data_IF_189705856202
#
_entry.id   IF_189705856202
#
_cell.length_a   1.000
_cell.length_b   1.000
_cell.length_c   1.000
_cell.angle_alpha   90.00
_cell.angle_beta   90.00
_cell.angle_gamma   90.00
#
_symmetry.space_group_name_H-M   'P 1'
#
loop_
_entity.id
_entity.type
_entity.pdbx_description
1 polymer ?
#
# COMPACT_ATOMS: atom_id res chain seq x y z
N UNK A 1 27.77 13.39 10.20
CA UNK A 1 28.24 12.12 10.49
C UNK A 1 27.39 10.90 10.27
N UNK A 2 28.00 10.46 9.24
CA UNK A 2 27.17 9.15 8.48
C UNK A 2 26.80 7.81 9.85
N UNK A 3 26.06 7.76 10.45
CA UNK A 3 25.29 6.65 11.30
C UNK A 3 25.51 5.15 10.64
N UNK A 4 26.85 4.63 11.60
CA UNK A 4 26.91 3.19 11.12
C UNK A 4 25.44 2.30 10.90
N UNK A 5 25.48 1.49 9.84
CA UNK A 5 24.22 1.22 9.93
C UNK A 5 24.11 -0.54 10.77
N UNK A 6 23.59 -0.92 11.30
CA UNK A 6 22.82 -2.04 12.15
C UNK A 6 23.24 -3.56 11.34
N UNK A 7 24.28 -4.29 11.66
CA UNK A 7 24.12 -5.79 11.28
C UNK A 7 22.50 -6.51 11.40
N UNK A 8 22.72 -6.40 10.01
CA UNK A 8 20.92 -7.62 9.72
C UNK A 8 21.46 -8.99 10.59
N UNK A 9 20.35 -9.49 11.28
CA UNK A 9 20.46 -10.74 11.58
C UNK A 9 20.00 -11.61 10.51
N UNK A 10 21.07 -13.13 10.30
CA UNK A 10 20.31 -14.00 9.76
C UNK A 10 18.87 -14.52 9.98
N UNK A 11 18.03 -14.10 8.79
CA UNK A 11 17.13 -14.61 8.92
C UNK A 11 16.10 -15.34 7.48
N UNK A 12 16.04 -17.04 7.99
CA UNK A 12 15.77 -18.20 7.14
C UNK A 12 15.07 -18.10 5.67
N UNK A 13 13.97 -17.45 6.43
CA UNK A 13 13.49 -16.70 5.55
C UNK A 13 13.51 -15.87 4.39
N UNK A 14 14.42 -15.09 4.92
CA UNK A 14 14.78 -13.76 3.78
C UNK A 14 15.88 -14.94 3.03
N UNK A 15 17.10 -15.63 3.21
CA UNK A 15 17.49 -16.43 2.14
C UNK A 15 16.72 -17.53 0.99
N UNK A 16 15.79 -18.52 1.99
CA UNK A 16 14.93 -19.07 1.09
C UNK A 16 14.24 -17.76 -0.02
N UNK A 17 13.72 -16.48 0.09
CA UNK A 17 13.20 -16.11 -0.44
C UNK A 17 14.02 -15.16 -1.59
N UNK A 18 15.05 -15.25 -1.04
CA UNK A 18 16.35 -14.90 -1.87
C UNK A 18 16.22 -15.58 -3.27
N UNK A 19 16.74 -17.13 -2.89
CA UNK A 19 17.15 -18.50 -3.94
C UNK A 19 16.11 -18.68 -4.62
N UNK A 20 14.54 -18.25 -4.06
CA UNK A 20 13.51 -18.65 -4.85
C UNK A 20 13.22 -17.63 -6.07
N UNK A 21 14.00 -16.30 -5.78
CA UNK A 21 13.45 -15.14 -7.04
C UNK A 21 14.84 -15.56 -7.89
N UNK A 22 15.98 -15.59 -7.31
CA UNK A 22 16.94 -15.90 -8.08
C UNK A 22 17.02 -17.16 -9.28
N UNK A 23 15.93 -18.01 -9.16
CA UNK A 23 15.93 -19.28 -9.99
C UNK A 23 14.39 -19.18 -10.81
N UNK A 24 13.64 -18.66 -9.99
CA UNK A 24 12.14 -18.10 -10.63
C UNK A 24 11.84 -17.30 -11.09
N UNK A 25 12.69 -16.03 -10.64
CA UNK A 25 12.38 -14.57 -11.09
C UNK A 25 11.78 -13.79 -9.81
N UNK A 26 11.24 -12.56 -9.74
CA UNK A 26 11.00 -11.91 -8.99
C UNK A 26 9.61 -11.52 -8.97
N UNK A 27 8.52 -12.21 -8.22
CA UNK A 27 7.00 -11.76 -8.44
C UNK A 27 6.74 -10.26 -9.14
N UNK A 28 5.85 -9.97 -9.46
CA UNK A 28 5.54 -8.59 -10.14
C UNK A 28 4.90 -7.93 -8.52
N UNK A 29 5.73 -6.53 -8.78
CA UNK A 29 5.22 -6.04 -7.35
C UNK A 29 3.80 -6.04 -7.16
N UNK A 30 3.15 -6.65 -6.42
CA UNK A 30 1.76 -6.14 -5.57
C UNK A 30 1.14 -4.78 -5.89
N UNK A 31 0.03 -4.67 -6.90
CA UNK A 31 -0.13 -3.27 -6.95
C UNK A 31 -0.82 -2.66 -6.33
N UNK A 32 -0.29 -1.56 -5.47
CA UNK A 32 -0.78 -0.69 -4.40
C UNK A 32 -2.23 -0.34 -4.86
N UNK A 33 -2.90 -1.08 -5.20
CA UNK A 33 -4.38 -0.49 -5.65
C UNK A 33 -4.87 0.74 -4.63
N UNK A 34 -4.51 1.74 -4.83
CA UNK A 34 -5.24 2.79 -3.87
C UNK A 34 -6.72 2.72 -4.48
N UNK A 35 -7.51 2.38 -3.32
CA UNK A 35 -9.17 2.55 -3.74
C UNK A 35 -9.36 4.16 -3.64
N UNK A 36 -9.46 4.25 -5.12
CA UNK A 36 -9.57 5.65 -6.16
C UNK A 36 -11.18 5.80 -5.66
N UNK A 37 -12.02 4.95 -4.63
CA UNK A 37 -13.52 5.33 -4.51
C UNK A 37 -13.41 5.96 -3.59
N UNK A 38 -12.97 7.60 -3.81
CA UNK A 38 -14.21 8.27 -2.68
C UNK A 38 -15.69 7.69 -3.12
N UNK A 39 -16.58 7.57 -2.16
CA UNK A 39 -17.82 7.69 -2.81
C UNK A 39 -18.58 8.79 -2.96
N UNK A 40 -18.84 8.76 -4.25
CA UNK A 40 -19.93 10.27 -5.07
C UNK A 40 -20.97 9.69 -4.28
N UNK A 41 -21.58 10.66 -3.78
CA UNK A 41 -23.08 10.39 -3.11
C UNK A 41 -24.34 10.41 -4.29
N UNK A 42 -24.77 9.07 -4.04
CA UNK A 42 -25.34 8.57 -4.96
C UNK A 42 -26.61 9.79 -5.23
N UNK A 43 -27.16 10.74 -4.15
CA UNK A 43 -28.42 11.05 -4.44
C UNK A 43 -28.30 12.66 -4.23
N UNK A 44 -29.18 13.40 -4.78
CA UNK A 44 -29.24 14.63 -4.64
C UNK A 44 -29.50 14.88 -2.91
N UNK A 45 -28.51 16.08 -2.62
CA UNK A 45 -28.56 16.81 -1.47
C UNK A 45 -30.38 16.87 -0.83
N UNK A 46 -30.47 16.40 0.36
CA UNK A 46 -32.15 16.90 0.94
C UNK A 46 -32.01 18.20 1.07
N UNK A 47 -33.36 18.74 1.26
CA UNK A 47 -33.98 19.97 1.05
C UNK A 47 -33.18 20.71 3.13
N UNK A 48 -32.82 19.95 3.59
CA UNK A 48 -32.15 20.32 4.90
C UNK A 48 -31.01 20.90 4.52
N UNK A 49 -30.27 19.48 4.25
CA UNK A 49 -28.61 19.99 3.57
C UNK A 49 -28.62 21.25 2.50
N UNK A 50 -29.37 21.41 1.56
CA UNK A 50 -29.09 22.75 1.18
C UNK A 50 -29.08 24.18 1.64
N UNK A 51 -30.06 23.72 2.76
CA UNK A 51 -30.32 24.89 4.46
C UNK A 51 -29.19 25.49 4.66
N UNK A 52 -28.24 24.06 4.79
CA UNK A 52 -27.01 24.09 5.72
C UNK A 52 -25.74 24.64 5.42
N UNK A 53 -25.82 24.70 4.19
CA UNK A 53 -24.91 25.18 3.22
C UNK A 53 -25.31 26.72 2.66
N UNK A 54 -26.00 27.46 2.99
CA UNK A 54 -25.87 29.25 3.30
C UNK A 54 -25.28 29.83 4.45
#
# INVERSE_FOLDING_TARGET
>A
MPRKKKVKRFRAVETVKAMARERIGTPKASRIVVDRKKKQEKYKPTLGELVDDQ
#
